data_IF_148512437661
#
_entry.id   IF_148512437661
#
_cell.length_a   1.000
_cell.length_b   1.000
_cell.length_c   1.000
_cell.angle_alpha   90.00
_cell.angle_beta   90.00
_cell.angle_gamma   90.00
#
_symmetry.space_group_name_H-M   'P 1'
#
loop_
_entity.id
_entity.type
_entity.pdbx_description
1 polymer ?
#
# COMPACT_ATOMS: atom_id res chain seq x y z
N UNK A 1 2.07 -0.06 -36.81
CA UNK A 1 1.65 -0.36 -37.11
C UNK A 1 2.20 -2.20 -37.28
N UNK A 2 1.24 -3.07 -38.25
CA UNK A 2 1.34 -4.53 -38.23
C UNK A 2 2.63 -5.09 -39.04
N UNK A 3 2.62 -4.29 -39.93
CA UNK A 3 4.41 -4.60 -40.17
C UNK A 3 5.45 -4.71 -39.29
N UNK A 4 5.29 -3.79 -38.06
CA UNK A 4 6.47 -3.99 -37.45
C UNK A 4 7.02 -5.47 -36.91
N UNK A 5 5.69 -6.05 -36.76
CA UNK A 5 5.94 -7.54 -36.66
C UNK A 5 7.09 -8.45 -38.00
N UNK A 6 7.35 -7.49 -39.20
CA UNK A 6 8.49 -8.16 -40.26
C UNK A 6 9.86 -7.95 -39.78
N UNK A 7 10.31 -7.24 -38.79
CA UNK A 7 11.73 -6.60 -38.41
C UNK A 7 11.97 -7.77 -37.23
N UNK A 8 11.99 -9.12 -37.75
CA UNK A 8 11.96 -10.39 -36.73
C UNK A 8 13.20 -10.45 -36.46
N UNK A 9 14.54 -9.23 -36.51
CA UNK A 9 15.62 -9.50 -35.91
C UNK A 9 16.02 -8.42 -35.18
N UNK A 10 14.47 -7.82 -35.01
CA UNK A 10 14.71 -6.63 -33.72
C UNK A 10 15.40 -6.86 -32.38
N UNK A 11 16.22 -6.77 -31.75
CA UNK A 11 16.67 -6.91 -30.54
C UNK A 11 16.70 -5.73 -29.24
N UNK A 12 16.38 -4.14 -29.84
CA UNK A 12 15.88 -3.22 -28.78
C UNK A 12 15.22 -2.95 -29.47
N UNK A 13 13.96 -2.46 -29.40
CA UNK A 13 12.74 -0.95 -29.72
C UNK A 13 12.78 -0.06 -28.62
N UNK A 14 12.92 1.20 -29.39
CA UNK A 14 13.12 2.54 -28.28
C UNK A 14 12.57 3.56 -28.91
N UNK A 15 11.13 4.13 -28.61
CA UNK A 15 10.41 5.03 -29.33
C UNK A 15 10.28 6.25 -27.85
N UNK A 16 10.59 5.89 -26.81
CA UNK A 16 10.34 7.18 -25.91
C UNK A 16 10.68 8.38 -26.31
N UNK A 17 10.96 8.97 -27.17
CA UNK A 17 11.20 10.38 -27.75
C UNK A 17 9.89 10.50 -28.80
N UNK A 18 8.98 9.57 -29.12
CA UNK A 18 8.20 9.90 -29.91
C UNK A 18 6.53 10.04 -28.85
N UNK A 19 6.94 11.57 -28.65
CA UNK A 19 5.82 11.68 -27.61
C UNK A 19 4.33 11.61 -28.57
N UNK A 20 4.55 12.18 -29.94
CA UNK A 20 3.35 12.34 -30.97
C UNK A 20 2.90 10.22 -31.26
N UNK A 21 3.51 9.42 -31.03
CA UNK A 21 3.04 8.11 -31.03
C UNK A 21 2.38 8.21 -30.43
N UNK A 22 0.96 7.16 -31.25
CA UNK A 22 -0.60 7.13 -30.72
C UNK A 22 -1.04 5.75 -31.74
N UNK A 23 -2.55 5.53 -31.13
CA UNK A 23 -2.81 4.24 -31.53
C UNK A 23 -2.34 2.84 -30.58
N UNK A 24 -2.51 1.89 -30.53
CA UNK A 24 -2.44 0.82 -30.07
C UNK A 24 -1.02 -0.06 -30.35
N UNK A 25 -0.57 -1.04 -29.51
CA UNK A 25 0.24 -1.86 -29.92
C UNK A 25 -0.71 -3.31 -31.09
N UNK A 26 0.46 -4.08 -31.77
CA UNK A 26 0.01 -4.44 -32.70
C UNK A 26 0.18 -5.40 -32.83
N UNK A 27 -0.63 -6.79 -32.46
CA UNK A 27 -0.75 -8.13 -31.96
C UNK A 27 0.61 -8.96 -32.97
N UNK A 28 1.01 -8.55 -33.96
CA UNK A 28 2.09 -8.59 -34.24
C UNK A 28 3.23 -8.47 -33.87
N UNK A 29 3.36 -7.15 -32.79
CA UNK A 29 4.66 -7.24 -31.97
C UNK A 29 5.43 -8.67 -31.15
N UNK A 30 4.54 -9.70 -31.39
CA UNK A 30 4.78 -11.29 -30.45
C UNK A 30 5.77 -11.89 -31.66
N UNK A 31 5.71 -11.33 -33.02
CA UNK A 31 6.89 -11.85 -33.86
C UNK A 31 7.90 -11.57 -33.41
N UNK A 32 8.47 -10.53 -32.74
CA UNK A 32 9.47 -10.18 -32.31
C UNK A 32 10.27 -10.86 -31.48
N UNK A 33 10.51 -12.29 -31.19
CA UNK A 33 10.90 -13.31 -30.35
C UNK A 33 12.42 -13.00 -30.16
N UNK A 34 12.84 -12.46 -30.82
CA UNK A 34 14.59 -12.23 -30.52
C UNK A 34 14.59 -10.90 -29.86
N UNK A 35 13.61 -9.95 -29.46
CA UNK A 35 13.71 -8.57 -28.14
C UNK A 35 14.23 -8.99 -26.96
N UNK A 36 14.84 -7.72 -26.63
CA UNK A 36 15.47 -7.88 -25.44
C UNK A 36 15.14 -7.01 -24.77
N UNK A 37 14.66 -5.62 -25.19
CA UNK A 37 14.51 -4.15 -24.72
C UNK A 37 12.82 -3.71 -25.30
N UNK A 38 11.95 -3.42 -24.55
CA UNK A 38 10.90 -2.32 -25.50
C UNK A 38 11.05 -1.57 -24.21
N UNK A 39 11.10 -0.20 -24.99
CA UNK A 39 10.75 0.98 -24.74
C UNK A 39 9.74 1.90 -24.87
N UNK A 40 8.68 2.26 -25.17
CA UNK A 40 7.70 2.88 -25.77
C UNK A 40 7.02 3.62 -24.84
N UNK A 41 7.49 3.78 -23.60
CA UNK A 41 7.06 5.17 -22.36
C UNK A 41 7.23 6.29 -23.28
N UNK A 42 6.72 7.21 -22.66
CA UNK A 42 6.08 8.81 -22.91
C UNK A 42 5.99 8.88 -24.49
N UNK A 43 5.02 8.23 -24.99
CA UNK A 43 3.98 8.28 -25.62
C UNK A 43 3.00 8.64 -25.29
N UNK A 44 2.12 8.18 -26.52
CA UNK A 44 0.43 8.59 -26.44
C UNK A 44 -0.90 7.30 -27.10
N UNK A 45 -0.07 6.01 -26.82
CA UNK A 45 -0.08 4.87 -27.36
C UNK A 45 -1.48 4.78 -25.97
N UNK A 46 -2.30 4.46 -26.24
CA UNK A 46 -3.74 3.33 -25.80
C UNK A 46 -3.87 2.48 -26.40
N UNK A 47 -5.16 1.25 -25.12
CA UNK A 47 -5.77 0.27 -25.45
C UNK A 47 -5.00 -0.49 -24.73
N UNK A 48 -5.38 -2.11 -24.67
CA UNK A 48 -4.96 -2.67 -23.89
C UNK A 48 -3.28 -3.38 -24.37
N UNK A 49 -2.47 -3.93 -23.42
CA UNK A 49 -1.64 -4.54 -23.49
C UNK A 49 -1.63 -5.86 -24.27
N UNK A 50 -1.42 -6.64 -25.44
CA UNK A 50 -1.59 -7.88 -26.24
C UNK A 50 -1.22 -8.98 -25.75
N UNK A 51 -1.65 -9.97 -25.27
CA UNK A 51 -1.44 -11.00 -24.75
C UNK A 51 -0.12 -11.73 -25.56
N UNK A 52 -0.03 -11.38 -26.88
CA UNK A 52 1.27 -11.86 -27.55
C UNK A 52 2.59 -11.22 -27.21
N UNK A 53 2.22 -10.40 -26.43
CA UNK A 53 3.60 -9.67 -25.37
C UNK A 53 4.55 -11.07 -24.75
N UNK A 54 3.48 -12.03 -24.51
CA UNK A 54 4.03 -13.25 -23.57
C UNK A 54 5.07 -14.25 -24.84
N UNK A 55 4.64 -14.14 -25.91
CA UNK A 55 5.59 -14.68 -26.69
C UNK A 55 7.42 -14.28 -26.83
N UNK A 56 7.45 -12.72 -26.34
CA UNK A 56 8.90 -12.32 -26.48
C UNK A 56 9.60 -12.51 -24.93
N UNK A 57 10.09 -14.03 -25.20
CA UNK A 57 10.28 -14.88 -24.00
C UNK A 57 12.05 -14.25 -23.93
N UNK A 58 12.84 -13.81 -24.65
CA UNK A 58 13.85 -12.99 -24.41
C UNK A 58 14.01 -11.62 -23.62
N UNK A 59 12.77 -11.44 -23.84
CA UNK A 59 12.63 -9.74 -23.22
C UNK A 59 13.71 -9.86 -21.89
N UNK A 60 14.09 -9.11 -21.66
CA UNK A 60 14.45 -8.69 -19.99
C UNK A 60 14.48 -7.11 -19.41
N UNK A 61 14.11 -6.58 -20.31
CA UNK A 61 13.52 -5.05 -20.27
C UNK A 61 11.98 -4.68 -20.62
N UNK A 62 11.32 -4.03 -19.94
CA UNK A 62 9.88 -3.39 -20.46
C UNK A 62 9.71 -1.94 -20.04
N UNK A 63 9.23 -1.25 -20.71
CA UNK A 63 9.15 0.33 -20.00
C UNK A 63 8.05 0.57 -21.03
N UNK A 64 6.32 0.89 -20.71
CA UNK A 64 5.47 1.41 -21.12
C UNK A 64 4.91 2.83 -20.10
N UNK A 65 5.78 3.23 -19.86
CA UNK A 65 5.39 3.96 -18.74
C UNK A 65 5.01 5.51 -19.19
N UNK A 66 3.91 6.21 -18.75
CA UNK A 66 3.25 7.66 -19.31
C UNK A 66 2.95 7.47 -20.46
N UNK A 67 1.86 6.42 -20.40
CA UNK A 67 0.84 6.31 -21.85
C UNK A 67 -0.64 6.42 -21.46
N UNK A 68 -1.16 5.88 -22.35
CA UNK A 68 -2.95 5.91 -22.45
C UNK A 68 -3.31 4.40 -21.92
N UNK A 69 -2.66 3.80 -21.93
CA UNK A 69 -2.90 1.68 -21.96
C UNK A 69 -4.04 1.87 -21.11
N UNK A 70 -4.67 0.81 -21.23
CA UNK A 70 -6.03 0.81 -20.26
C UNK A 70 -6.56 -0.84 -20.31
N UNK A 71 -7.08 -1.31 -19.41
CA UNK A 71 -7.51 -2.69 -19.06
C UNK A 71 -6.58 -3.71 -18.60
N UNK A 72 -6.36 -4.94 -18.34
CA UNK A 72 -6.00 -5.85 -17.26
C UNK A 72 -4.73 -5.52 -17.81
N UNK A 73 -4.03 -6.26 -17.04
CA UNK A 73 -2.12 -7.10 -17.40
C UNK A 73 -2.47 -8.25 -17.40
N UNK A 74 -2.15 -8.76 -18.75
CA UNK A 74 -2.60 -9.83 -19.46
C UNK A 74 -1.54 -10.51 -18.68
N UNK A 75 -2.02 -12.52 -18.13
CA UNK A 75 -1.62 -13.29 -17.24
C UNK A 75 -0.18 -13.64 -17.90
N UNK A 76 -0.23 -13.70 -19.47
CA UNK A 76 0.90 -14.31 -20.31
C UNK A 76 2.20 -13.62 -19.74
N UNK A 77 2.18 -12.65 -19.47
CA UNK A 77 3.49 -11.52 -18.36
C UNK A 77 4.49 -12.94 -17.87
N UNK A 78 3.72 -13.60 -17.30
CA UNK A 78 4.42 -14.29 -16.73
C UNK A 78 5.28 -15.73 -17.41
N UNK A 79 5.25 -15.28 -19.02
CA UNK A 79 5.45 -15.79 -19.90
C UNK A 79 7.47 -15.60 -20.09
N UNK A 80 7.53 -14.25 -19.10
CA UNK A 80 8.67 -13.32 -19.80
C UNK A 80 9.73 -13.98 -18.64
N UNK A 81 10.15 -14.95 -18.68
CA UNK A 81 10.91 -15.68 -17.82
C UNK A 81 12.46 -15.12 -17.51
N UNK A 82 12.79 -14.26 -18.82
CA UNK A 82 14.08 -13.39 -18.52
C UNK A 82 14.16 -11.76 -18.36
N UNK A 83 13.08 -11.83 -17.79
CA UNK A 83 12.52 -10.07 -17.26
C UNK A 83 13.19 -9.92 -16.17
N UNK A 84 13.82 -8.81 -16.48
CA UNK A 84 14.62 -7.72 -15.19
C UNK A 84 14.12 -7.10 -14.47
N UNK A 85 13.48 -6.07 -15.33
CA UNK A 85 12.62 -4.82 -15.46
C UNK A 85 11.27 -4.43 -16.06
N UNK A 86 9.98 -4.34 -15.40
CA UNK A 86 8.80 -4.26 -15.73
C UNK A 86 8.50 -3.11 -15.37
N UNK A 87 8.36 -1.90 -16.16
CA UNK A 87 7.91 -0.62 -16.03
C UNK A 87 6.61 -0.47 -16.22
N UNK A 88 5.03 0.04 -15.96
CA UNK A 88 4.15 -0.31 -16.39
C UNK A 88 3.35 1.01 -15.32
N UNK A 89 4.15 2.55 -15.20
CA UNK A 89 2.97 3.27 -14.01
C UNK A 89 3.12 4.48 -15.09
N UNK A 90 2.01 5.31 -14.43
CA UNK A 90 0.95 6.21 -14.82
C UNK A 90 0.58 5.60 -15.81
N UNK A 91 -0.87 4.77 -16.12
CA UNK A 91 -1.04 4.69 -17.42
C UNK A 91 -2.85 3.99 -17.03
N UNK A 92 -3.52 4.15 -17.20
CA UNK A 92 -4.86 3.84 -17.30
C UNK A 92 -5.53 2.06 -16.81
N UNK A 93 -4.50 1.03 -16.29
CA UNK A 93 -4.67 0.06 -15.98
C UNK A 93 -5.52 -0.42 -14.95
N UNK A 94 -6.53 -1.41 -15.33
CA UNK A 94 -7.42 -1.78 -14.74
C UNK A 94 -7.49 -3.47 -13.78
N UNK A 95 -8.20 -3.94 -13.28
CA UNK A 95 -8.03 -5.68 -12.93
C UNK A 95 -7.39 -5.65 -12.12
N UNK A 96 -6.76 -7.01 -11.81
CA UNK A 96 -5.80 -7.49 -10.97
C UNK A 96 -4.42 -7.60 -11.09
N UNK A 97 -3.40 -7.85 -10.13
CA UNK A 97 -1.94 -7.68 -10.56
C UNK A 97 -2.38 -9.81 -10.50
N UNK A 98 -1.99 -10.54 -11.72
CA UNK A 98 -2.03 -12.05 -12.14
C UNK A 98 -1.38 -12.64 -11.28
N UNK A 99 -1.54 -13.79 -10.77
CA UNK A 99 -0.74 -14.18 -10.49
C UNK A 99 0.23 -14.52 -10.50
N UNK A 100 0.44 -15.16 -11.89
CA UNK A 100 1.44 -15.42 -13.07
C UNK A 100 3.22 -14.60 -13.11
N UNK A 101 2.82 -13.28 -12.17
CA UNK A 101 3.66 -12.61 -11.84
C UNK A 101 4.86 -13.41 -11.08
N UNK A 102 4.59 -14.34 -10.08
CA UNK A 102 5.25 -15.33 -9.63
C UNK A 102 5.89 -15.91 -10.30
N UNK A 103 5.68 -16.60 -11.78
CA UNK A 103 6.78 -17.14 -12.73
C UNK A 103 7.84 -16.14 -12.89
N UNK A 104 8.07 -14.86 -12.72
CA UNK A 104 9.07 -14.43 -13.33
C UNK A 104 10.49 -13.72 -12.13
N UNK A 105 10.76 -15.25 -11.98
CA UNK A 105 12.16 -15.39 -10.92
C UNK A 105 13.18 -14.86 -11.22
N UNK A 106 13.71 -13.99 -12.21
CA UNK A 106 15.02 -13.34 -12.53
C UNK A 106 14.04 -11.47 -12.46
N UNK A 107 12.88 -10.69 -11.97
CA UNK A 107 12.81 -10.10 -11.99
C UNK A 107 13.14 -9.36 -10.71
N UNK A 108 14.26 -8.17 -11.50
CA UNK A 108 14.93 -7.49 -9.98
C UNK A 108 14.16 -5.80 -9.60
N UNK A 109 12.92 -5.15 -10.32
CA UNK A 109 12.63 -4.25 -10.46
C UNK A 109 11.00 -4.52 -11.12
N UNK A 110 9.68 -4.17 -10.15
CA UNK A 110 8.30 -4.02 -10.49
C UNK A 110 8.06 -2.70 -10.28
N UNK A 111 7.54 -2.07 -11.32
CA UNK A 111 6.73 -0.33 -11.01
C UNK A 111 5.48 -0.60 -11.74
N UNK A 112 4.96 -0.48 -11.04
CA UNK A 112 3.14 -0.51 -11.48
C UNK A 112 2.28 -0.10 -10.52
N UNK A 113 3.02 1.72 -10.62
CA UNK A 113 2.75 2.50 -9.42
C UNK A 113 1.56 3.59 -10.41
N UNK A 114 0.16 3.56 -10.00
CA UNK A 114 -0.19 5.39 -10.73
C UNK A 114 -0.89 4.63 -11.71
N UNK A 115 -1.53 3.92 -11.29
CA UNK A 115 -2.58 3.05 -12.17
C UNK A 115 -4.30 3.14 -11.24
N UNK A 116 -4.94 1.73 -11.74
CA UNK A 116 -6.33 1.65 -11.79
C UNK A 116 -6.44 0.16 -11.23
N UNK A 117 -5.35 -0.27 -10.67
CA UNK A 117 -5.13 -1.61 -10.51
C UNK A 117 -5.96 -1.67 -9.40
N UNK A 118 -6.71 -3.00 -9.03
CA UNK A 118 -7.67 -3.55 -8.30
C UNK A 118 -7.30 -4.86 -7.67
N UNK A 119 -7.83 -5.47 -6.85
CA UNK A 119 -8.14 -6.48 -6.12
C UNK A 119 -6.81 -6.64 -5.46
N UNK A 120 -6.08 -7.91 -4.40
CA UNK A 120 -5.09 -8.13 -3.47
C UNK A 120 -3.99 -8.10 -4.42
N UNK A 121 -2.68 -7.85 -3.57
CA UNK A 121 -1.60 -8.64 -4.14
C UNK A 121 -1.42 -9.74 -3.69
N UNK A 122 -0.57 -10.32 -5.06
CA UNK A 122 -1.27 -12.01 -5.05
C UNK A 122 0.38 -12.81 -4.49
N UNK A 123 0.05 -14.06 -3.99
CA UNK A 123 0.90 -14.81 -2.90
C UNK A 123 2.30 -14.35 -3.42
N UNK A 124 1.88 -15.09 -4.87
CA UNK A 124 2.92 -15.71 -6.00
C UNK A 124 4.08 -14.84 -5.65
N UNK A 125 3.74 -13.59 -5.63
CA UNK A 125 4.99 -12.38 -5.57
C UNK A 125 6.27 -12.49 -4.57
N UNK A 126 5.57 -13.63 -3.74
CA UNK A 126 7.06 -13.90 -3.14
C UNK A 126 7.84 -14.84 -3.82
N UNK A 127 7.81 -15.78 -5.07
CA UNK A 127 8.26 -16.24 -5.61
C UNK A 127 9.21 -15.67 -6.71
N UNK A 128 9.30 -14.23 -6.87
CA UNK A 128 10.12 -13.63 -7.42
C UNK A 128 11.48 -13.15 -6.52
N UNK A 129 12.03 -14.56 -6.64
CA UNK A 129 13.15 -14.43 -5.52
C UNK A 129 14.23 -13.34 -6.31
N UNK A 130 14.80 -12.88 -6.89
CA UNK A 130 15.16 -11.97 -7.48
C UNK A 130 14.60 -10.44 -7.02
N UNK A 131 13.71 -10.24 -6.85
CA UNK A 131 12.90 -9.02 -6.88
C UNK A 131 13.60 -7.82 -5.58
N UNK A 132 14.22 -6.74 -5.80
CA UNK A 132 14.63 -5.69 -5.32
C UNK A 132 14.05 -4.42 -5.18
N UNK A 133 13.06 -4.38 -5.75
CA UNK A 133 11.87 -3.06 -6.22
C UNK A 133 10.48 -3.59 -6.34
N UNK A 134 9.54 -2.91 -5.29
CA UNK A 134 8.16 -3.71 -5.52
C UNK A 134 7.50 -1.82 -5.29
N UNK A 135 7.10 -1.33 -6.52
CA UNK A 135 6.64 0.05 -6.34
C UNK A 135 4.89 0.11 -6.39
N UNK A 136 4.27 0.05 -5.80
CA UNK A 136 2.86 -0.13 -6.69
C UNK A 136 2.00 0.52 -6.00
N UNK A 137 2.38 2.03 -5.67
CA UNK A 137 1.37 2.93 -4.99
C UNK A 137 0.90 3.54 -6.03
N UNK A 138 -0.09 4.19 -5.52
CA UNK A 138 -1.11 4.87 -6.03
C UNK A 138 -2.01 4.05 -6.89
N UNK A 139 -2.63 2.84 -6.16
CA UNK A 139 -3.44 2.29 -7.17
C UNK A 139 -4.70 1.70 -5.85
N UNK A 140 -5.87 0.94 -6.55
CA UNK A 140 -7.09 0.87 -5.96
C UNK A 140 -6.85 -0.51 -5.49
N UNK A 141 -5.52 -1.30 -4.83
CA UNK A 141 -5.19 -2.51 -4.36
C UNK A 141 -5.60 -2.50 -2.75
N UNK A 142 -6.54 -3.68 -2.85
CA UNK A 142 -7.16 -4.11 -1.47
C UNK A 142 -6.78 -5.46 -0.66
N UNK A 143 -6.98 -5.72 0.47
CA UNK A 143 -6.92 -6.83 0.99
C UNK A 143 -5.47 -6.63 2.05
N UNK A 144 -4.75 -7.88 2.21
CA UNK A 144 -3.77 -8.05 2.99
C UNK A 144 -2.28 -7.98 2.09
N UNK A 145 -1.51 -6.88 3.24
CA UNK A 145 0.35 -6.96 2.69
C UNK A 145 0.56 -8.63 2.84
N UNK A 146 0.49 -9.49 1.22
CA UNK A 146 0.63 -11.02 1.85
C UNK A 146 2.70 -11.32 2.45
N UNK A 147 2.94 -12.00 3.58
CA UNK A 147 3.60 -12.46 4.28
C UNK A 147 4.57 -12.99 3.36
N UNK A 148 4.23 -13.83 2.03
CA UNK A 148 5.42 -14.26 1.39
C UNK A 148 6.30 -13.49 0.89
N UNK A 149 6.25 -11.56 0.95
CA UNK A 149 7.01 -10.83 1.05
C UNK A 149 8.05 -10.98 0.93
N UNK A 150 8.19 -11.57 2.46
CA UNK A 150 9.50 -11.88 3.40
C UNK A 150 10.29 -12.97 2.96
N UNK A 151 9.98 -13.92 1.69
CA UNK A 151 10.31 -14.83 1.25
C UNK A 151 11.33 -14.51 -0.25
N UNK A 152 11.27 -12.83 -0.56
CA UNK A 152 12.25 -12.48 -1.46
C UNK A 152 13.05 -11.66 -0.13
N UNK A 153 14.59 -12.82 -0.40
CA UNK A 153 15.01 -12.45 0.76
C UNK A 153 15.95 -11.13 -0.59
N UNK A 154 16.42 -10.85 -1.79
CA UNK A 154 16.75 -9.47 -1.80
C UNK A 154 16.11 -7.86 -2.20
N UNK A 155 14.71 -8.48 -1.39
CA UNK A 155 13.93 -7.24 -1.29
C UNK A 155 14.43 -6.12 -0.64
N UNK A 156 14.53 -4.64 -1.03
CA UNK A 156 14.98 -3.52 -0.62
C UNK A 156 14.11 -2.77 -0.24
N UNK A 157 13.07 -2.59 -1.39
CA UNK A 157 12.40 -1.31 -1.37
C UNK A 157 10.48 -2.35 -1.63
N UNK A 158 9.92 -1.56 -0.84
CA UNK A 158 8.78 -1.98 -0.66
C UNK A 158 7.39 -0.38 -0.65
N UNK A 159 7.23 -0.17 -1.87
CA UNK A 159 5.91 0.78 -2.07
C UNK A 159 4.46 0.66 -1.94
N UNK A 160 3.58 0.36 -1.48
CA UNK A 160 2.75 0.16 -1.41
C UNK A 160 1.61 1.76 -1.15
N UNK A 161 1.96 2.71 -0.57
CA UNK A 161 1.28 3.88 -0.23
C UNK A 161 0.06 4.19 -0.94
N UNK A 162 -1.11 5.08 -0.50
CA UNK A 162 -2.44 5.65 -1.45
C UNK A 162 -2.60 4.14 -2.08
N UNK A 163 -3.21 2.98 -1.58
CA UNK A 163 -4.06 1.91 -1.45
C UNK A 163 -5.34 1.94 -0.72
N UNK A 164 -5.47 0.49 -0.59
CA UNK A 164 -7.13 0.28 0.09
C UNK A 164 -6.66 -1.16 0.72
N UNK A 165 -5.37 -1.10 1.28
CA UNK A 165 -4.63 -2.44 1.78
C UNK A 165 -5.61 -2.56 3.63
N UNK A 166 -5.77 -3.88 3.98
CA UNK A 166 -6.31 -3.99 5.55
C UNK A 166 -5.58 -4.65 6.21
N UNK A 167 -6.13 -4.89 6.84
CA UNK A 167 -5.27 -6.00 7.83
C UNK A 167 -3.90 -5.62 8.25
N UNK A 168 -2.55 -6.24 8.98
CA UNK A 168 -2.18 -6.37 9.58
C UNK A 168 -0.76 -5.74 9.04
N UNK A 169 0.27 -5.12 9.68
CA UNK A 169 1.93 -5.23 9.16
C UNK A 169 2.13 -6.73 9.39
N UNK A 170 2.85 -7.88 8.11
CA UNK A 170 3.23 -8.54 8.40
C UNK A 170 4.88 -8.65 8.97
N UNK A 171 5.02 -9.10 10.81
CA UNK A 171 6.19 -9.24 11.33
C UNK A 171 7.19 -9.90 10.25
N UNK A 172 6.95 -10.80 9.29
CA UNK A 172 8.55 -11.25 8.73
C UNK A 172 9.04 -10.63 8.10
N UNK A 173 8.02 -8.91 7.37
CA UNK A 173 9.52 -8.00 6.95
C UNK A 173 10.09 -7.44 7.27
N UNK A 174 10.31 -7.79 8.60
CA UNK A 174 11.21 -7.24 9.64
C UNK A 174 12.44 -8.06 9.74
N UNK A 175 12.42 -9.21 9.37
CA UNK A 175 13.62 -10.03 9.11
C UNK A 175 14.19 -10.15 7.32
N UNK A 176 13.74 -9.01 6.45
CA UNK A 176 14.42 -8.78 5.50
C UNK A 176 16.04 -7.92 5.44
N UNK A 177 16.95 -8.39 5.41
CA UNK A 177 17.98 -7.86 5.99
C UNK A 177 18.56 -6.66 4.88
N UNK A 178 17.72 -6.66 3.47
CA UNK A 178 18.29 -5.81 2.78
C UNK A 178 17.03 -4.81 2.47
N UNK A 179 15.86 -4.84 3.21
CA UNK A 179 15.05 -3.72 3.07
C UNK A 179 15.17 -2.52 3.98
N UNK A 180 15.83 -1.50 2.79
CA UNK A 180 15.71 -0.34 3.33
C UNK A 180 14.70 0.66 3.10
N UNK A 181 13.82 0.23 2.49
CA UNK A 181 12.47 1.08 1.83
C UNK A 181 10.93 0.92 2.52
N UNK A 182 10.26 0.84 3.40
CA UNK A 182 8.86 0.43 3.46
C UNK A 182 7.90 2.13 3.35
N UNK A 183 7.38 1.92 2.65
CA UNK A 183 6.37 2.99 2.78
C UNK A 183 4.80 2.71 2.48
N UNK A 184 4.00 2.67 3.62
CA UNK A 184 2.49 1.90 3.45
C UNK A 184 1.43 3.11 4.03
N UNK A 185 1.82 4.10 3.67
CA UNK A 185 1.35 5.47 3.86
C UNK A 185 -0.03 5.81 3.38
N UNK A 186 -1.42 5.99 4.07
CA UNK A 186 -2.13 6.08 3.30
C UNK A 186 -3.17 4.86 2.63
N UNK A 187 -3.27 3.96 3.66
CA UNK A 187 -4.15 2.81 3.88
C UNK A 187 -5.10 2.45 4.75
N UNK A 188 -5.58 1.64 4.94
CA UNK A 188 -6.50 0.90 5.95
C UNK A 188 -6.02 -0.38 7.59
N UNK A 189 -4.56 -0.65 6.99
CA UNK A 189 -4.22 -1.12 7.85
C UNK A 189 -3.95 -1.05 9.38
N UNK A 190 -4.60 -2.30 10.17
CA UNK A 190 -4.62 -1.92 11.56
C UNK A 190 -3.89 -2.84 12.12
N UNK A 191 -4.27 -2.87 13.68
CA UNK A 191 -3.10 -3.57 14.89
C UNK A 191 -2.07 -2.67 15.10
N UNK A 192 -1.18 -3.28 16.16
CA UNK A 192 0.18 -2.57 16.37
C UNK A 192 1.45 -3.03 15.40
N UNK A 193 2.46 -1.92 15.73
CA UNK A 193 4.01 -2.40 14.40
C UNK A 193 4.33 -3.15 15.52
N UNK A 194 5.34 -3.99 14.35
CA UNK A 194 5.87 -5.47 15.28
C UNK A 194 7.13 -5.00 15.47
N UNK A 195 7.89 -5.58 16.25
CA UNK A 195 8.96 -5.16 16.93
C UNK A 195 9.84 -5.97 15.97
N UNK A 196 9.75 -6.65 15.17
CA UNK A 196 10.33 -6.97 14.17
C UNK A 196 11.02 -5.64 13.60
N UNK A 197 10.01 -4.63 12.98
CA UNK A 197 11.02 -3.66 12.74
C UNK A 197 12.14 -2.75 13.09
N UNK A 198 12.12 -2.63 14.27
CA UNK A 198 12.76 -1.89 15.12
C UNK A 198 13.96 -2.75 15.26
N UNK A 199 14.22 -3.67 14.37
CA UNK A 199 15.39 -4.58 14.68
C UNK A 199 15.83 -4.69 13.30
N UNK A 200 15.27 -4.48 12.25
CA UNK A 200 15.65 -5.09 11.05
C UNK A 200 16.95 -3.84 10.52
N UNK A 201 17.81 -4.89 10.26
CA UNK A 201 19.19 -4.32 10.06
C UNK A 201 19.45 -3.11 9.04
N UNK A 202 18.97 -3.38 8.14
CA UNK A 202 18.71 -2.13 6.98
C UNK A 202 17.99 -1.11 7.02
N UNK A 203 16.91 -1.31 7.91
CA UNK A 203 15.59 -0.59 7.36
C UNK A 203 15.89 0.75 7.70
N UNK A 204 15.49 1.69 6.75
CA UNK A 204 16.28 3.32 6.83
C UNK A 204 15.04 4.17 6.69
N UNK A 205 13.89 4.11 6.00
CA UNK A 205 12.94 4.32 5.67
C UNK A 205 11.65 3.99 6.12
N UNK A 206 10.74 3.83 6.98
CA UNK A 206 9.38 3.43 7.42
C UNK A 206 8.83 4.11 7.26
N UNK A 207 7.59 4.30 6.57
CA UNK A 207 6.52 5.45 6.52
C UNK A 207 5.33 4.05 6.97
N UNK A 208 4.44 4.90 7.54
CA UNK A 208 3.44 4.15 8.27
C UNK A 208 1.72 5.13 8.73
N UNK A 209 2.26 6.54 8.38
CA UNK A 209 0.96 7.68 8.44
C UNK A 209 0.09 7.30 7.64
N UNK A 210 -1.35 7.72 8.56
CA UNK A 210 -2.63 7.47 7.83
C UNK A 210 -3.11 6.50 7.74
N UNK A 211 -2.61 5.76 8.51
CA UNK A 211 -3.41 4.01 8.84
C UNK A 211 -4.59 4.59 9.89
N UNK A 212 -4.91 2.85 10.55
CA UNK A 212 -5.55 2.83 11.27
C UNK A 212 -4.78 1.96 12.83
N UNK A 213 -3.19 2.27 12.79
CA UNK A 213 -2.62 1.51 13.85
C UNK A 213 -2.49 2.21 14.72
N UNK A 214 -2.61 0.95 16.15
CA UNK A 214 -2.50 1.35 17.40
C UNK A 214 -1.14 1.46 18.05
N UNK A 215 -0.99 1.99 19.48
CA UNK A 215 0.06 2.06 20.63
C UNK A 215 -0.07 0.76 20.80
N UNK A 216 1.30 0.32 21.66
CA UNK A 216 2.22 0.81 21.79
C UNK A 216 3.33 1.17 20.44
N UNK A 217 3.64 2.24 20.12
CA UNK A 217 5.03 1.96 19.29
C UNK A 217 6.36 1.18 19.93
N UNK A 218 7.07 0.58 18.97
CA UNK A 218 8.18 -0.27 19.80
C UNK A 218 9.62 0.42 20.50
N UNK A 219 9.68 0.25 21.17
CA UNK A 219 10.80 1.48 21.69
C UNK A 219 11.84 1.25 20.86
N UNK A 220 12.31 -0.12 20.57
CA UNK A 220 13.44 -0.03 19.23
C UNK A 220 13.27 0.72 18.00
N UNK A 221 12.23 1.43 17.94
CA UNK A 221 11.57 1.80 16.69
C UNK A 221 12.10 3.59 17.30
N UNK A 222 11.35 3.84 18.14
CA UNK A 222 11.94 5.40 18.94
C UNK A 222 13.50 5.69 18.77
N UNK A 223 13.89 4.79 19.42
CA UNK A 223 15.50 4.88 19.65
C UNK A 223 16.37 4.23 18.69
N UNK A 224 16.04 4.06 17.75
CA UNK A 224 16.94 3.60 16.28
C UNK A 224 17.16 4.94 15.51
N UNK A 225 18.11 5.47 15.86
CA UNK A 225 19.08 6.09 15.21
C UNK A 225 19.18 6.50 13.59
N UNK A 226 18.85 5.25 12.63
CA UNK A 226 18.68 4.92 11.39
C UNK A 226 17.87 5.37 10.36
N UNK A 227 16.39 4.81 11.31
CA UNK A 227 15.52 5.35 10.38
C UNK A 227 15.01 6.39 10.71
N UNK A 228 13.95 6.73 9.48
CA UNK A 228 13.80 8.04 8.56
C UNK A 228 15.06 8.80 8.67
N UNK A 229 15.73 8.26 8.43
CA UNK A 229 17.21 9.49 8.54
C UNK A 229 17.95 9.81 9.47
N UNK A 230 17.53 9.39 10.46
CA UNK A 230 17.67 9.43 12.15
C UNK A 230 16.45 10.72 12.68
N UNK A 231 15.66 11.06 12.20
CA UNK A 231 14.45 11.77 12.76
C UNK A 231 14.13 11.70 14.47
N UNK A 232 14.62 10.17 14.49
CA UNK A 232 13.97 9.23 15.84
C UNK A 232 15.28 10.60 16.95
N UNK A 233 16.31 10.62 16.50
CA UNK A 233 16.87 11.61 17.63
C UNK A 233 16.60 12.47 18.27
N UNK A 234 15.95 13.56 17.35
CA UNK A 234 15.04 14.68 17.62
C UNK A 234 13.71 13.97 17.63
N UNK A 235 13.19 13.56 17.51
CA UNK A 235 11.46 13.33 17.44
C UNK A 235 11.18 12.37 18.22
N UNK A 236 11.55 11.38 18.44
CA UNK A 236 11.81 10.20 19.27
C UNK A 236 10.72 8.96 18.50
N UNK A 237 9.38 8.37 19.12
CA UNK A 237 8.24 7.89 18.42
C UNK A 237 7.65 8.80 17.61
N UNK A 238 7.67 10.32 18.18
CA UNK A 238 6.73 10.86 16.20
C UNK A 238 7.52 10.97 15.41
N UNK A 239 8.59 10.61 15.23
CA UNK A 239 9.73 10.29 13.86
C UNK A 239 9.13 8.96 13.49
N UNK A 240 7.94 8.50 13.98
CA UNK A 240 7.40 7.23 13.04
C UNK A 240 5.99 7.31 13.20
N UNK A 241 5.42 7.34 13.87
CA UNK A 241 3.98 8.08 14.07
C UNK A 241 3.73 9.84 14.86
N UNK A 242 2.86 10.54 14.06
CA UNK A 242 2.32 11.10 15.20
C UNK A 242 1.79 10.98 16.72
N UNK A 243 1.51 11.28 17.89
CA UNK A 243 1.66 11.32 18.81
C UNK A 243 -0.62 11.78 18.23
N UNK A 244 -1.23 10.94 19.27
CA UNK A 244 -2.74 11.58 19.45
C UNK A 244 -2.84 12.72 19.39
N UNK A 245 -3.89 13.91 18.76
CA UNK A 245 -4.26 14.94 19.01
C UNK A 245 -3.18 15.93 18.17
N UNK A 246 -2.26 15.45 17.29
CA UNK A 246 -1.41 15.88 16.42
C UNK A 246 -1.04 15.24 15.57
N UNK A 247 -0.63 16.35 14.26
CA UNK A 247 -0.82 15.58 12.47
C UNK A 247 0.58 16.16 12.02
N UNK A 248 0.89 14.97 10.90
CA UNK A 248 1.85 15.86 9.89
C UNK A 248 1.07 15.48 8.43
N UNK A 249 1.64 16.19 7.65
CA UNK A 249 1.09 15.42 6.18
C UNK A 249 2.06 14.13 6.03
N UNK A 250 2.55 13.68 6.30
CA UNK A 250 3.17 11.93 6.19
C UNK A 250 2.56 11.52 7.32
N UNK A 251 2.01 12.11 8.28
CA UNK A 251 1.83 11.16 9.85
C UNK A 251 2.68 11.03 11.02
N UNK A 252 4.07 11.48 10.42
CA UNK A 252 5.00 11.64 11.32
C UNK A 252 6.04 13.09 11.19
N UNK A 253 6.60 13.25 12.43
CA UNK A 253 7.04 14.28 12.34
C UNK A 253 8.61 14.57 11.51
N UNK A 254 8.80 15.76 11.06
CA UNK A 254 9.73 16.27 10.09
C UNK A 254 10.13 17.39 10.43
N UNK A 255 11.74 17.93 9.62
CA UNK A 255 11.86 19.20 9.94
C UNK A 255 11.14 20.19 9.02
N UNK A 256 10.74 21.20 9.35
CA UNK A 256 11.14 21.84 9.84
C UNK A 256 9.95 21.92 11.53
N UNK A 257 8.76 21.37 11.26
CA UNK A 257 7.64 21.76 12.02
C UNK A 257 7.15 20.67 13.29
N UNK A 258 7.93 19.21 12.54
CA UNK A 258 7.35 18.38 13.72
C UNK A 258 6.10 18.09 13.62
N UNK A 259 5.39 17.22 14.37
CA UNK A 259 4.07 16.96 14.87
C UNK A 259 3.17 18.70 15.54
N UNK A 260 2.34 19.05 14.23
CA UNK A 260 1.37 20.09 15.09
C UNK A 260 0.49 19.33 15.42
N UNK A 261 -0.07 20.00 16.67
CA UNK A 261 -1.10 19.98 17.44
C UNK A 261 -2.74 20.41 16.51
N UNK A 262 -3.41 19.53 16.64
CA UNK A 262 -4.96 19.75 16.28
C UNK A 262 -5.90 21.07 16.57
N UNK A 263 -6.16 22.04 15.64
CA UNK A 263 -7.14 23.09 16.10
C UNK A 263 -8.24 22.20 16.96
N UNK A 264 -8.37 23.68 17.78
CA UNK A 264 -9.21 23.45 19.13
C UNK A 264 -10.59 22.63 18.30
N UNK A 265 -10.83 21.57 19.50
CA UNK A 265 -12.24 20.96 19.16
C UNK A 265 -12.05 19.37 17.80
N UNK A 266 -10.70 19.62 17.23
CA UNK A 266 -10.07 18.32 16.72
C UNK A 266 -9.17 17.85 17.02
N UNK A 267 -8.99 16.32 16.73
CA UNK A 267 -8.14 15.37 16.98
C UNK A 267 -7.79 14.60 16.30
N UNK A 268 -7.28 13.39 16.34
CA UNK A 268 -6.62 12.44 15.69
C UNK A 268 -7.54 11.46 16.37
N UNK A 269 -7.71 9.85 15.53
CA UNK A 269 -8.55 8.85 16.20
C UNK A 269 -6.93 8.03 16.44
N UNK A 270 -6.08 7.84 15.37
CA UNK A 270 -5.22 7.17 15.30
C UNK A 270 -3.95 7.87 15.33
N UNK A 271 -2.69 7.39 16.01
CA UNK A 271 -1.06 7.95 15.79
C UNK A 271 -1.02 7.66 14.47
N UNK A 272 -0.04 8.84 14.02
CA UNK A 272 0.17 9.22 12.45
C UNK A 272 -1.03 9.39 11.91
N UNK A 273 -2.23 9.77 12.00
CA UNK A 273 -2.99 10.34 11.26
C UNK A 273 -2.25 11.40 10.28
N UNK A 274 -2.95 11.68 9.07
CA UNK A 274 -2.60 13.04 8.51
C UNK A 274 -3.61 14.18 8.69
N UNK A 275 -4.32 14.23 9.35
CA UNK A 275 -5.67 15.07 9.11
C UNK A 275 -6.32 15.20 10.37
N UNK A 276 -6.76 16.26 11.11
CA UNK A 276 -7.53 16.06 12.25
C UNK A 276 -8.98 16.00 11.65
N UNK A 277 -9.76 15.26 12.78
CA UNK A 277 -11.40 15.37 12.35
C UNK A 277 -11.63 15.81 13.80
N UNK A 278 -12.59 16.56 13.50
CA UNK A 278 -13.91 16.82 14.61
C UNK A 278 -14.84 15.61 14.89
N UNK A 279 -14.46 15.31 16.34
CA UNK A 279 -15.27 14.41 16.96
C UNK A 279 -16.58 14.49 17.64
N UNK A 280 -17.07 13.94 16.87
CA UNK A 280 -18.92 14.07 16.84
C UNK A 280 -19.12 13.26 18.39
N UNK A 281 -20.33 13.28 18.91
CA UNK A 281 -20.71 12.40 20.16
C UNK A 281 -20.79 11.26 19.84
N UNK A 282 -21.19 10.64 18.55
CA UNK A 282 -21.04 9.29 18.03
C UNK A 282 -19.61 9.06 17.79
N UNK A 283 -18.69 9.67 17.24
CA UNK A 283 -17.00 9.33 17.21
C UNK A 283 -16.42 8.54 18.34
N UNK A 284 -17.47 9.41 19.84
CA UNK A 284 -16.94 9.27 20.76
C UNK A 284 -17.44 7.59 21.22
N UNK A 285 -17.98 7.59 20.84
CA UNK A 285 -18.58 6.21 21.51
C UNK A 285 -18.39 5.23 20.70
N UNK A 286 -18.20 5.51 19.33
CA UNK A 286 -17.45 4.27 18.25
C UNK A 286 -15.64 3.82 18.80
N UNK A 287 -15.41 5.08 19.55
CA UNK A 287 -13.93 4.58 20.29
C UNK A 287 -13.87 3.73 21.34
N UNK A 288 -14.97 4.25 22.34
CA UNK A 288 -15.42 3.80 23.49
C UNK A 288 -15.72 1.95 22.83
N UNK A 289 -16.93 1.84 22.45
CA UNK A 289 -17.15 0.67 21.83
C UNK A 289 -15.57 -0.28 21.43
N UNK A 290 -14.83 0.60 20.51
CA UNK A 290 -13.51 -0.16 20.02
C UNK A 290 -12.64 -0.70 20.93
N UNK A 291 -12.32 0.32 21.74
CA UNK A 291 -11.20 0.29 22.85
C UNK A 291 -11.96 -0.94 24.17
N UNK A 292 -13.10 -1.34 24.23
CA UNK A 292 -13.28 -2.05 25.65
C UNK A 292 -13.76 -3.54 24.57
N UNK A 293 -13.64 -3.58 23.46
CA UNK A 293 -13.55 -4.84 22.51
C UNK A 293 -14.67 -5.12 22.09
N UNK A 294 -15.69 -3.92 22.05
CA UNK A 294 -17.40 -3.87 21.78
C UNK A 294 -17.52 -5.33 20.95
N UNK A 295 -17.43 -6.11 19.88
CA UNK A 295 -17.22 -6.77 18.64
C UNK A 295 -17.50 -8.01 19.75
N UNK A 296 -16.42 -8.10 20.81
CA UNK A 296 -16.60 -9.53 21.79
C UNK A 296 -18.36 -9.34 22.85
N UNK A 297 -18.42 -8.00 22.85
CA UNK A 297 -19.85 -8.15 24.03
C UNK A 297 -20.53 -9.01 23.79
N UNK A 298 -22.17 -9.08 24.18
CA UNK A 298 -22.95 -9.83 24.30
C UNK A 298 -23.80 -9.58 22.96
N UNK A 299 -24.32 -10.11 22.39
CA UNK A 299 -25.52 -9.37 20.99
C UNK A 299 -26.53 -7.77 22.30
N UNK A 300 -27.39 -8.09 23.21
CA UNK A 300 -27.76 -7.49 24.03
C UNK A 300 -27.10 -6.24 24.30
N UNK A 301 -26.20 -6.63 24.97
CA UNK A 301 -24.96 -5.28 25.15
C UNK A 301 -24.22 -4.40 23.99
N UNK A 302 -24.60 -5.42 23.08
CA UNK A 302 -24.19 -4.21 21.53
C UNK A 302 -25.12 -3.30 20.75
N UNK A 303 -26.48 -3.14 21.91
CA UNK A 303 -28.13 -2.76 21.52
C UNK A 303 -27.81 -1.25 20.93
N UNK A 304 -27.76 -0.59 19.65
CA UNK A 304 -27.69 0.61 19.69
C UNK A 304 -26.28 1.44 19.08
N UNK A 305 -25.20 0.43 19.65
CA UNK A 305 -23.68 0.59 19.49
C UNK A 305 -23.41 0.33 18.00
N UNK A 306 -22.76 1.59 17.10
CA UNK A 306 -22.71 1.40 15.76
C UNK A 306 -24.08 2.22 15.20
N UNK A 307 -24.97 1.96 15.24
CA UNK A 307 -26.41 2.53 14.66
C UNK A 307 -26.83 4.45 15.12
N UNK A 308 -26.20 5.03 13.62
CA UNK A 308 -26.07 6.47 13.86
C UNK A 308 -27.82 7.33 14.27
N UNK A 309 -28.68 5.92 13.63
CA UNK A 309 -30.05 6.47 13.72
C UNK A 309 -30.86 6.44 15.30
N UNK A 310 -30.57 5.94 15.93
CA UNK A 310 -30.63 5.14 17.50
C UNK A 310 -29.84 6.37 18.62
N UNK A 311 -31.57 6.52 19.25
CA UNK A 311 -30.50 7.89 20.39
C UNK A 311 -30.04 7.02 21.24
N UNK A 312 -28.98 7.55 21.75
CA UNK A 312 -27.96 7.27 23.04
C UNK A 312 -28.55 6.61 24.14
N UNK A 313 -29.63 7.32 24.40
CA UNK A 313 -30.55 6.98 25.54
C UNK A 313 -30.96 5.57 25.14
N UNK A 314 -31.32 5.06 23.96
CA UNK A 314 -31.91 3.61 23.88
C UNK A 314 -30.31 2.74 24.03
N UNK A 315 -29.52 3.03 23.80
CA UNK A 315 -27.91 1.87 23.78
C UNK A 315 -27.65 1.22 25.04
N UNK A 316 -28.07 -0.14 25.02
CA UNK A 316 -27.46 -0.57 26.14
C UNK A 316 -26.22 -0.24 27.01
N UNK A 317 -26.69 -0.27 28.05
CA UNK A 317 -25.58 0.59 29.29
C UNK A 317 -25.45 2.01 29.26
N UNK A 318 -26.29 2.87 28.67
CA UNK A 318 -26.28 4.40 28.46
C UNK A 318 -27.76 4.41 29.47
N UNK A 319 -27.61 5.31 30.58
CA UNK A 319 -29.05 5.89 31.08
C UNK A 319 -28.77 7.09 31.04
N UNK A 320 -30.29 7.75 30.76
CA UNK A 320 -30.16 9.28 30.67
C UNK A 320 -31.32 9.56 31.86
N UNK A 321 -31.21 10.67 32.04
CA UNK A 321 -31.99 11.62 32.78
C UNK A 321 -33.56 11.37 31.83
N UNK A 322 -34.43 13.00 32.46
CA UNK A 322 -35.66 13.33 31.81
C UNK A 322 -35.95 13.89 30.91
N UNK A 323 -34.90 14.62 30.35
CA UNK A 323 -34.13 15.88 29.39
C UNK A 323 -33.50 14.99 28.38
N UNK A 324 -33.18 13.50 28.54
CA UNK A 324 -32.22 13.01 27.13
C UNK A 324 -30.73 13.16 27.38
N UNK A 325 -30.13 13.38 28.96
CA UNK A 325 -28.90 13.53 29.17
C UNK A 325 -28.51 12.43 29.89
N UNK A 326 -27.62 12.46 29.64
CA UNK A 326 -26.98 11.22 29.66
C UNK A 326 -26.51 11.02 31.06
N UNK A 327 -27.01 10.80 32.19
CA UNK A 327 -26.13 10.29 33.62
C UNK A 327 -25.47 9.16 33.71
N UNK A 328 -25.30 8.14 32.83
CA UNK A 328 -24.44 6.86 33.73
C UNK A 328 -23.87 5.90 32.59
N UNK A 329 -23.32 5.88 32.21
CA UNK A 329 -22.82 4.52 31.54
C UNK A 329 -22.05 3.25 32.04
N UNK A 330 -22.85 2.18 31.75
CA UNK A 330 -22.26 1.06 32.51
C UNK A 330 -21.98 -0.25 31.22
N UNK A 331 -20.77 -0.27 30.84
CA UNK A 331 -20.17 -1.02 30.30
C UNK A 331 -20.16 -2.53 30.93
N UNK A 332 -20.07 -3.55 29.43
CA UNK A 332 -20.31 -5.08 30.01
C UNK A 332 -18.76 -5.37 29.69
N UNK A 333 -18.73 -6.48 30.81
CA UNK A 333 -17.40 -7.04 30.60
C UNK A 333 -17.47 -8.24 29.06
N UNK A 334 -16.09 -8.20 28.66
CA UNK A 334 -16.33 -8.84 27.21
C UNK A 334 -16.04 -10.41 27.36
N UNK A 335 -17.04 -11.40 26.49
CA UNK A 335 -17.03 -12.64 26.33
C UNK A 335 -15.20 -13.14 26.87
N UNK A 336 -14.87 -13.75 27.45
CA UNK A 336 -13.59 -14.57 27.55
C UNK A 336 -12.91 -15.68 26.14
#
# INVERSE_FOLDING_TARGET
PSEIGKLTKLRRLDLNTARRLSGSIPSEIGRLTLLKALDISHCALKGPLPSEIGRLRNLEKINLSVNSFGGPLPSEIGNLHKLRELMISRLLMTGTIPTSIGKLSLVENVEIYGNLLNGTIPVEIGECKSLKRLDAFNNRLTGTIPASLANIKSLQILHLKRNKLTGTLPPELGSLEFMTWLDVTSNVLTGTIPHSYGTATDLRDLRLGGNRLHEPIPHSLCTNTRINDGLTRQFGCDAILCGLGTTADAGFAREPDGCVPCPDKATTVYPGSIHCTLLLQDDIFSMFFDVMHGERWREEDKKGWQQMDVPLCEWAGILCDQRGEIMTMSFPVPES
#
